data_IF_946611745008
#
_entry.id   IF_946611745008
#
_cell.length_a   1.000
_cell.length_b   1.000
_cell.length_c   1.000
_cell.angle_alpha   90.00
_cell.angle_beta   90.00
_cell.angle_gamma   90.00
#
_symmetry.space_group_name_H-M   'P 1'
#
loop_
_entity.id
_entity.type
_entity.pdbx_description
1 polymer ?
#
# COMPACT_ATOMS: atom_id res chain seq x y z
N UNK A 1 35.82 -56.23 -41.13
CA UNK A 1 35.95 -54.38 -41.06
C UNK A 1 34.77 -54.08 -42.13
N UNK A 2 34.00 -53.03 -41.08
CA UNK A 2 33.31 -51.88 -41.51
C UNK A 2 31.89 -52.54 -42.17
N UNK A 3 30.83 -51.66 -42.13
CA UNK A 3 30.27 -50.80 -41.24
C UNK A 3 29.10 -51.29 -41.59
N UNK A 4 28.19 -50.47 -40.42
CA UNK A 4 26.66 -50.61 -40.26
C UNK A 4 26.16 -49.58 -41.16
N UNK A 5 25.57 -49.69 -42.01
CA UNK A 5 24.58 -47.95 -42.97
C UNK A 5 22.86 -48.76 -42.50
N UNK A 6 22.14 -48.84 -42.00
CA UNK A 6 21.11 -47.54 -41.88
C UNK A 6 19.66 -47.07 -43.48
N UNK A 7 19.36 -47.44 -43.37
CA UNK A 7 18.06 -46.40 -44.51
C UNK A 7 16.84 -47.58 -44.59
N UNK A 8 15.69 -47.18 -44.00
CA UNK A 8 14.52 -47.20 -44.64
C UNK A 8 13.12 -45.89 -43.93
N UNK A 9 13.01 -44.74 -44.91
CA UNK A 9 11.92 -44.09 -44.60
C UNK A 9 10.42 -44.51 -43.93
N UNK A 10 10.03 -44.16 -43.09
CA UNK A 10 8.23 -43.67 -43.23
C UNK A 10 7.73 -42.03 -42.46
N UNK A 11 7.14 -41.45 -43.05
CA UNK A 11 6.88 -39.88 -42.49
C UNK A 11 5.58 -40.23 -41.48
N UNK A 12 5.28 -39.31 -40.17
CA UNK A 12 3.82 -39.12 -40.44
C UNK A 12 4.51 -37.62 -39.46
N UNK A 13 3.78 -36.62 -39.90
CA UNK A 13 2.34 -35.26 -38.96
C UNK A 13 3.50 -34.51 -38.10
N UNK A 14 3.85 -33.40 -39.04
CA UNK A 14 3.77 -32.03 -37.68
C UNK A 14 2.98 -31.94 -37.00
N UNK A 15 3.05 -32.24 -35.59
CA UNK A 15 1.85 -31.67 -34.99
C UNK A 15 2.62 -30.37 -34.19
N UNK A 16 2.00 -28.95 -35.40
CA UNK A 16 2.63 -27.35 -35.01
C UNK A 16 1.56 -27.12 -33.39
N UNK A 17 2.81 -27.21 -32.76
CA UNK A 17 2.31 -27.11 -31.28
C UNK A 17 2.19 -25.43 -31.25
N UNK A 18 0.50 -25.15 -31.37
CA UNK A 18 0.41 -23.60 -30.82
C UNK A 18 0.74 -23.55 -29.86
N UNK A 19 1.63 -22.75 -29.82
CA UNK A 19 2.41 -22.02 -28.59
C UNK A 19 1.10 -20.95 -28.22
N UNK A 20 -0.07 -20.88 -27.76
CA UNK A 20 -0.87 -20.00 -27.29
C UNK A 20 0.05 -19.70 -25.71
N UNK A 21 0.61 -17.82 -26.50
CA UNK A 21 0.82 -16.85 -25.21
C UNK A 21 -0.51 -16.67 -24.81
N UNK A 22 -0.77 -17.36 -23.72
CA UNK A 22 -1.42 -16.67 -22.89
C UNK A 22 -0.29 -15.52 -21.87
N UNK A 23 -0.56 -14.69 -22.60
CA UNK A 23 -0.15 -13.28 -22.15
C UNK A 23 -0.66 -13.12 -20.63
N UNK A 24 -1.19 -13.76 -19.97
CA UNK A 24 -1.35 -13.43 -18.79
C UNK A 24 -0.54 -12.36 -18.34
N UNK A 25 -1.21 -10.85 -18.78
CA UNK A 25 -1.09 -9.47 -18.28
C UNK A 25 -1.83 -9.07 -17.25
N UNK A 26 -0.93 -9.80 -15.82
CA UNK A 26 -1.51 -9.82 -14.65
C UNK A 26 -2.26 -8.18 -14.53
N UNK A 27 -3.16 -8.02 -14.16
CA UNK A 27 -4.15 -6.77 -14.15
C UNK A 27 -3.26 -5.83 -12.71
N UNK A 28 -2.65 -4.68 -13.18
CA UNK A 28 -2.28 -3.77 -12.35
C UNK A 28 -3.24 -2.34 -12.12
N UNK A 29 -3.49 -2.37 -11.28
CA UNK A 29 -4.21 -1.10 -10.39
C UNK A 29 -3.30 -0.22 -11.32
N UNK A 30 -4.66 0.85 -11.26
CA UNK A 30 -4.05 2.20 -11.84
C UNK A 30 -3.55 2.65 -10.33
N UNK A 31 -2.10 3.43 -11.01
CA UNK A 31 -1.81 4.72 -10.29
C UNK A 31 -2.46 6.15 -9.57
N UNK A 32 -2.71 6.47 -8.82
CA UNK A 32 -3.57 7.56 -8.43
C UNK A 32 -2.22 8.73 -8.25
N UNK A 33 -2.24 9.50 -8.52
CA UNK A 33 -2.02 11.03 -7.83
C UNK A 33 -2.17 11.29 -6.52
N UNK A 34 -1.16 11.33 -5.55
CA UNK A 34 -1.42 11.65 -4.03
C UNK A 34 -1.74 13.39 -3.96
N UNK A 35 -3.06 13.19 -3.74
CA UNK A 35 -3.95 14.15 -3.50
C UNK A 35 -4.63 14.05 -2.52
N UNK A 36 -5.37 15.07 -1.37
CA UNK A 36 -6.06 14.77 -0.30
C UNK A 36 -7.85 14.57 -0.78
N UNK A 37 -8.39 14.73 -2.17
CA UNK A 37 -8.94 13.61 -2.45
C UNK A 37 -8.79 12.47 -3.41
N UNK A 38 -7.86 11.56 -3.32
CA UNK A 38 -7.68 10.28 -3.56
C UNK A 38 -6.94 9.93 -2.44
N UNK A 39 -6.65 10.02 -1.43
CA UNK A 39 -6.25 9.62 -0.09
C UNK A 39 -7.21 9.68 0.74
N UNK A 40 -8.94 10.86 0.35
CA UNK A 40 -9.28 10.17 1.45
C UNK A 40 -10.24 8.88 1.80
N UNK A 41 -11.10 8.87 2.99
CA UNK A 41 -11.68 7.67 3.39
C UNK A 41 -10.52 6.79 4.04
N UNK A 42 -10.87 5.54 4.61
CA UNK A 42 -10.33 4.73 5.72
C UNK A 42 -9.46 3.89 4.99
N UNK A 43 -8.58 3.38 5.32
CA UNK A 43 -6.86 2.80 5.29
C UNK A 43 -6.71 1.90 7.04
N UNK A 44 -6.54 1.03 6.53
CA UNK A 44 -5.74 0.07 7.27
C UNK A 44 -4.72 -0.68 7.12
N UNK A 45 -3.65 -0.16 8.27
CA UNK A 45 -1.94 -0.69 7.92
C UNK A 45 -2.26 -2.46 8.23
N UNK A 46 -1.59 -2.45 6.71
CA UNK A 46 -1.31 -4.03 6.44
C UNK A 46 -0.32 -4.78 6.85
N UNK A 47 0.86 -3.93 6.43
CA UNK A 47 2.70 -3.90 7.33
C UNK A 47 3.35 -3.08 7.72
N UNK A 48 4.35 -3.18 8.19
CA UNK A 48 5.29 -2.41 8.88
C UNK A 48 6.50 -3.19 9.13
N UNK A 49 7.39 -2.67 8.35
CA UNK A 49 8.85 -3.10 7.81
C UNK A 49 9.64 -3.12 9.75
N UNK A 50 9.06 -2.03 10.31
CA UNK A 50 10.08 -1.99 11.78
C UNK A 50 9.55 -2.77 12.77
N UNK A 51 8.73 -3.98 12.47
CA UNK A 51 8.01 -5.46 12.86
C UNK A 51 6.89 -6.37 13.02
N UNK A 52 6.98 -7.18 13.28
CA UNK A 52 5.65 -7.86 12.99
C UNK A 52 4.55 -7.37 14.09
N UNK A 53 3.01 -7.12 13.36
CA UNK A 53 2.27 -6.49 14.35
C UNK A 53 1.55 -8.11 15.05
N UNK A 54 1.22 -7.56 16.66
CA UNK A 54 0.85 -8.92 17.52
C UNK A 54 -0.93 -9.29 17.06
N UNK A 55 -1.04 -10.41 17.05
CA UNK A 55 -1.79 -10.90 16.74
C UNK A 55 -2.71 -9.85 17.23
N UNK A 56 -3.82 -9.31 16.49
CA UNK A 56 -5.04 -8.48 17.06
C UNK A 56 -4.63 -7.13 17.26
N UNK A 57 -3.67 -6.87 16.54
CA UNK A 57 -3.26 -5.05 16.59
C UNK A 57 -3.60 -4.77 15.89
N UNK A 58 -4.22 -3.63 15.04
CA UNK A 58 -4.49 -3.09 14.49
C UNK A 58 -4.18 -1.16 14.38
N UNK A 59 -4.02 -0.81 13.31
CA UNK A 59 -3.63 0.40 13.06
C UNK A 59 -4.94 0.97 11.59
N UNK A 60 -5.97 1.75 12.05
CA UNK A 60 -6.75 2.25 10.85
C UNK A 60 -6.33 4.10 11.21
N UNK A 61 -6.67 4.60 9.98
CA UNK A 61 -6.58 6.04 9.75
C UNK A 61 -7.40 6.54 8.71
N UNK A 62 -8.60 7.29 9.06
CA UNK A 62 -9.36 8.11 8.07
C UNK A 62 -9.44 9.27 7.81
N UNK A 63 -8.80 9.54 6.59
CA UNK A 63 -8.96 11.04 5.88
C UNK A 63 -9.79 11.68 5.25
N UNK A 64 -10.12 12.77 6.48
CA UNK A 64 -11.11 13.87 5.61
C UNK A 64 -10.58 14.67 4.91
N UNK A 65 -11.14 15.41 3.45
CA UNK A 65 -10.47 16.05 2.12
C UNK A 65 -10.20 16.63 2.82
N UNK A 66 -11.61 17.53 3.28
CA UNK A 66 -12.16 19.02 3.10
C UNK A 66 -11.12 19.95 4.43
N UNK A 67 -11.16 19.96 5.39
CA UNK A 67 -10.54 19.97 6.46
C UNK A 67 -9.10 19.84 6.73
N UNK A 68 -8.49 18.80 5.87
CA UNK A 68 -7.51 17.84 6.74
C UNK A 68 -7.11 17.56 7.19
N UNK A 69 -8.55 16.58 8.06
CA UNK A 69 -7.62 16.12 9.48
C UNK A 69 -7.89 14.73 9.14
N UNK A 70 -7.66 13.91 10.44
CA UNK A 70 -7.62 12.61 10.18
C UNK A 70 -7.84 11.66 11.95
N UNK A 71 -8.63 10.79 12.06
CA UNK A 71 -8.61 9.42 13.31
C UNK A 71 -7.75 8.82 12.91
N UNK A 72 -6.73 8.65 13.58
CA UNK A 72 -5.97 7.20 13.56
C UNK A 72 -6.87 6.42 15.05
N UNK A 73 -6.77 5.15 14.92
CA UNK A 73 -7.16 4.20 15.22
C UNK A 73 -6.31 3.29 15.65
N UNK A 74 -5.65 2.91 17.00
CA UNK A 74 -4.87 2.04 17.52
C UNK A 74 -4.90 1.28 18.69
N UNK A 75 -4.49 0.58 18.38
CA UNK A 75 -3.76 -0.78 19.94
C UNK A 75 -2.98 -1.15 20.10
N UNK A 76 -1.11 -0.61 19.22
CA UNK A 76 -0.58 -1.03 19.41
C UNK A 76 0.77 -1.11 20.85
N UNK A 77 0.11 0.13 21.43
CA UNK A 77 0.19 0.38 22.84
C UNK A 77 -0.31 -0.07 23.82
N UNK A 78 -1.63 -0.06 23.67
CA UNK A 78 -2.56 -0.47 24.58
C UNK A 78 -3.41 -1.91 23.95
N UNK A 79 -4.30 -2.67 24.83
CA UNK A 79 -4.85 -3.18 24.55
C UNK A 79 -6.43 -2.87 24.86
N UNK A 80 -6.34 -1.42 24.55
CA UNK A 80 -7.80 -0.85 24.40
C UNK A 80 -7.70 -0.41 23.29
N UNK A 81 -8.99 0.37 22.53
CA UNK A 81 -9.07 1.26 21.35
C UNK A 81 -8.34 2.66 21.56
N UNK A 82 -7.15 3.26 21.25
CA UNK A 82 -7.16 4.71 21.35
C UNK A 82 -7.05 5.36 20.03
N UNK A 83 -7.93 6.19 20.00
CA UNK A 83 -8.26 7.02 19.51
C UNK A 83 -7.49 8.53 19.07
N UNK A 84 -6.79 9.07 17.85
CA UNK A 84 -5.49 9.71 18.19
C UNK A 84 -6.34 11.39 16.47
N UNK A 85 -6.68 12.45 16.90
CA UNK A 85 -6.87 13.24 15.94
C UNK A 85 -5.36 14.04 15.80
N UNK A 86 -5.67 14.89 14.39
CA UNK A 86 -4.66 15.76 13.76
C UNK A 86 -5.21 16.19 12.24
N UNK A 87 -4.32 16.72 11.94
CA UNK A 87 -4.56 17.50 10.33
C UNK A 87 -3.03 16.95 9.08
N UNK A 88 -3.27 16.39 8.76
CA UNK A 88 -2.55 16.25 7.60
C UNK A 88 -2.00 17.61 6.42
N UNK A 89 -0.69 16.84 6.01
CA UNK A 89 -0.55 17.97 4.92
C UNK A 89 0.55 16.78 3.71
N UNK A 90 -0.04 17.47 2.47
CA UNK A 90 0.79 16.88 1.21
C UNK A 90 1.12 17.95 0.44
N UNK A 91 2.71 17.92 0.28
CA UNK A 91 3.63 18.59 -0.23
C UNK A 91 4.30 17.67 -1.59
N UNK A 92 4.41 18.29 -2.57
CA UNK A 92 5.52 18.07 -3.67
C UNK A 92 6.96 18.45 -3.38
N UNK A 93 7.60 17.41 -3.09
CA UNK A 93 9.56 17.17 -3.29
C UNK A 93 9.78 17.05 -4.87
N UNK A 94 10.93 17.52 -4.89
CA UNK A 94 11.64 17.54 -6.58
C UNK A 94 12.27 15.75 -6.49
N UNK A 95 13.20 15.99 -5.50
CA UNK A 95 13.57 14.85 -5.36
C UNK A 95 12.72 13.11 -5.40
N UNK A 96 11.72 13.85 -3.85
CA UNK A 96 11.41 11.97 -3.45
C UNK A 96 9.15 12.55 -3.50
N UNK A 97 9.31 13.23 -4.89
CA UNK A 97 7.41 13.21 -4.93
C UNK A 97 6.68 13.55 -3.90
N UNK A 98 5.71 12.85 -3.96
CA UNK A 98 4.69 12.88 -2.76
C UNK A 98 5.29 12.88 -1.47
N UNK A 99 4.61 14.06 -0.30
CA UNK A 99 5.48 14.13 1.02
C UNK A 99 4.07 13.86 1.53
N UNK A 100 3.63 13.22 2.34
CA UNK A 100 2.46 13.31 3.58
C UNK A 100 3.44 13.37 4.83
N UNK A 101 2.87 14.57 5.35
CA UNK A 101 3.28 14.76 7.05
C UNK A 101 1.93 15.09 7.90
N UNK A 102 1.99 14.78 9.01
CA UNK A 102 0.51 15.71 9.47
C UNK A 102 1.32 16.08 11.15
N UNK A 103 0.36 16.54 12.05
CA UNK A 103 0.48 16.81 13.45
C UNK A 103 -1.03 16.23 14.10
N UNK A 104 -0.29 16.36 15.66
CA UNK A 104 -1.68 15.64 16.02
C UNK A 104 -2.22 16.98 17.09
N UNK A 105 -3.65 17.03 17.50
CA UNK A 105 -4.29 17.62 17.94
C UNK A 105 -3.37 17.92 19.40
N UNK A 106 -4.53 18.81 20.12
CA UNK A 106 -3.93 19.38 21.08
C UNK A 106 -2.39 19.77 22.06
N UNK A 107 -1.54 20.23 20.51
CA UNK A 107 -0.59 20.60 20.91
C UNK A 107 0.69 19.48 20.89
N UNK A 108 0.30 18.11 20.75
CA UNK A 108 1.07 16.98 20.83
C UNK A 108 2.01 16.73 19.75
N UNK A 109 2.58 17.89 18.97
CA UNK A 109 3.55 17.95 18.03
C UNK A 109 3.54 17.05 16.53
N UNK A 110 4.39 16.71 15.68
CA UNK A 110 4.19 16.59 14.60
C UNK A 110 4.38 15.17 14.69
N UNK A 111 3.97 14.19 13.67
CA UNK A 111 4.24 12.84 13.19
C UNK A 111 6.00 12.46 13.30
N UNK A 112 5.77 11.52 13.96
CA UNK A 112 7.54 11.01 13.63
C UNK A 112 8.62 11.29 12.42
N UNK A 113 7.67 10.79 11.67
CA UNK A 113 8.41 11.35 9.96
C UNK A 113 7.72 11.77 9.10
N UNK A 114 8.02 12.46 8.12
CA UNK A 114 7.54 12.79 6.48
C UNK A 114 7.55 11.66 6.05
N UNK A 115 6.86 11.45 5.21
CA UNK A 115 6.70 10.24 4.54
C UNK A 115 6.32 10.38 3.09
N UNK A 116 7.58 9.60 2.27
CA UNK A 116 7.30 9.68 1.15
C UNK A 116 6.09 8.58 0.34
N UNK A 117 4.97 9.14 0.04
CA UNK A 117 3.68 8.50 -0.63
C UNK A 117 4.02 7.25 -1.89
N UNK A 118 4.05 6.22 -1.85
CA UNK A 118 4.36 5.42 -3.73
C UNK A 118 3.17 5.09 -3.25
N UNK A 119 2.90 4.25 -4.41
CA UNK A 119 1.83 2.91 -5.18
C UNK A 119 0.52 3.22 -4.75
N UNK A 120 0.29 4.69 -4.38
CA UNK A 120 -1.42 4.97 -4.30
C UNK A 120 -1.92 4.41 -5.32
N UNK A 121 -3.35 3.90 -4.98
CA UNK A 121 -3.96 2.93 -5.75
C UNK A 121 -5.51 3.22 -5.48
N UNK A 122 -6.62 2.24 -5.86
CA UNK A 122 -8.02 2.77 -5.08
C UNK A 122 -7.64 1.79 -3.64
N UNK A 123 -6.96 0.89 -3.80
CA UNK A 123 -7.03 -0.23 -2.37
C UNK A 123 -5.75 -0.37 -1.80
N UNK A 124 -4.42 0.50 -2.82
CA UNK A 124 -3.14 0.17 -1.70
C UNK A 124 -2.43 1.92 -1.53
N UNK A 125 -1.95 1.78 -0.45
CA UNK A 125 -0.95 2.70 -0.39
C UNK A 125 0.40 2.73 0.52
N UNK A 126 1.56 3.26 0.05
CA UNK A 126 3.01 2.86 0.82
C UNK A 126 3.37 3.93 1.34
N UNK A 127 3.67 4.05 2.41
CA UNK A 127 3.75 5.10 3.12
C UNK A 127 6.04 5.08 3.51
N UNK A 128 6.72 5.03 3.03
CA UNK A 128 8.40 5.46 3.55
C UNK A 128 8.89 6.69 4.42
N UNK A 129 9.34 6.60 5.49
CA UNK A 129 10.06 7.81 6.13
C UNK A 129 10.76 8.51 4.85
N UNK A 130 10.66 9.46 5.52
CA UNK A 130 12.00 10.11 4.40
C UNK A 130 13.27 10.23 5.08
N UNK A 131 13.31 10.35 6.29
CA UNK A 131 14.84 10.40 7.12
C UNK A 131 14.90 9.01 7.27
N UNK A 132 14.04 7.52 7.54
CA UNK A 132 14.70 5.99 6.99
C UNK A 132 14.26 5.44 6.57
N UNK A 133 14.76 5.02 5.14
CA UNK A 133 13.83 4.25 4.39
C UNK A 133 13.87 2.49 4.81
N UNK A 134 14.19 2.14 6.02
CA UNK A 134 14.00 1.11 6.49
C UNK A 134 12.47 1.12 7.15
N UNK A 135 11.78 2.40 7.29
CA UNK A 135 10.52 2.46 8.00
C UNK A 135 9.34 2.93 7.01
N UNK A 136 8.79 1.62 6.84
CA UNK A 136 7.70 1.41 5.45
C UNK A 136 6.91 0.83 5.95
N UNK A 137 5.54 1.68 5.74
CA UNK A 137 4.26 1.53 6.23
C UNK A 137 3.40 0.99 5.11
N UNK A 138 2.63 0.00 4.73
CA UNK A 138 1.55 -0.45 4.11
C UNK A 138 0.44 -0.59 4.42
N UNK A 139 -0.33 0.63 3.59
CA UNK A 139 -1.85 0.22 3.78
C UNK A 139 -2.85 -0.13 2.77
N UNK A 140 -3.96 -0.69 3.50
CA UNK A 140 -5.14 -1.31 2.49
C UNK A 140 -6.12 -0.17 2.60
N UNK A 141 -7.06 0.15 1.31
CA UNK A 141 -8.75 0.52 1.46
C UNK A 141 -9.57 -0.58 2.87
N UNK A 142 -10.36 -0.02 3.70
CA UNK A 142 -10.58 -0.76 4.51
C UNK A 142 -12.00 0.45 4.98
N UNK A 143 -13.08 -0.44 5.54
CA UNK A 143 -14.45 -0.06 5.93
C UNK A 143 -13.71 0.02 7.82
N UNK A 144 -14.44 1.11 8.31
CA UNK A 144 -14.09 1.09 9.91
C UNK A 144 -14.96 0.08 10.72
N UNK A 145 -14.29 -0.46 11.43
CA UNK A 145 -15.03 -1.46 12.57
C UNK A 145 -16.16 -0.68 13.24
N UNK A 146 -16.99 -1.29 13.39
CA UNK A 146 -18.01 -0.98 14.40
C UNK A 146 -17.76 -0.57 15.45
N UNK A 147 -18.14 0.59 15.84
CA UNK A 147 -17.78 1.23 17.35
C UNK A 147 -16.62 2.70 16.98
N UNK A 148 -15.87 1.85 16.01
CA UNK A 148 -15.05 3.01 15.57
C UNK A 148 -15.48 4.73 14.90
N UNK A 149 -15.42 5.82 15.32
CA UNK A 149 -16.70 7.22 14.72
C UNK A 149 -15.30 7.40 14.30
N UNK A 150 -16.28 7.77 12.49
CA UNK A 150 -15.39 8.26 11.82
C UNK A 150 -15.00 9.78 12.05
N UNK A 151 -13.57 10.10 11.48
CA UNK A 151 -13.25 11.59 11.50
C UNK A 151 -14.28 12.93 11.60
N UNK A 152 -14.99 13.40 11.79
CA UNK A 152 -15.39 14.61 11.56
C UNK A 152 -15.25 15.63 10.42
N UNK A 153 -16.18 15.84 9.69
CA UNK A 153 -15.92 17.01 8.00
C UNK A 153 -16.22 18.19 8.63
#
# INVERSE_FOLDING_TARGET
MKKLLKGAFLAFMAVAMMTACSDDEEYQEPTLDVTPHNIAGTWRLESWSAGEMAEGSYVYIDFVRNDRTYTLYQNLDSHQLRTITGRYFIETDAEYGAIIRGNYDYGNGDWAHRYIVTDLTANRMVWTAKDNADDVSVYVRAELPEGFKPAEE
#
